data_IF_579715771338
#
_entry.id   IF_579715771338
#
_cell.length_a   1.000
_cell.length_b   1.000
_cell.length_c   1.000
_cell.angle_alpha   90.00
_cell.angle_beta   90.00
_cell.angle_gamma   90.00
#
_symmetry.space_group_name_H-M   'P 1'
#
loop_
_entity.id
_entity.type
_entity.pdbx_description
1 polymer ?
#
# COMPACT_ATOMS: atom_id res chain seq x y z
N UNK A 1 -1.26 -7.44 -20.46
CA UNK A 1 -0.65 -8.64 -19.25
C UNK A 1 -0.99 -9.93 -18.55
N UNK A 2 -0.29 -10.25 -18.96
CA UNK A 2 -0.83 -11.81 -18.87
C UNK A 2 -0.75 -12.31 -16.88
N UNK A 3 -1.59 -12.97 -16.81
CA UNK A 3 -1.41 -13.67 -15.35
C UNK A 3 0.10 -13.75 -14.88
N UNK A 4 1.30 -14.45 -15.36
CA UNK A 4 2.57 -14.64 -15.30
C UNK A 4 3.34 -13.21 -14.60
N UNK A 5 3.55 -12.54 -15.83
CA UNK A 5 4.16 -11.56 -15.68
C UNK A 5 3.28 -9.93 -14.56
N UNK A 6 2.11 -10.24 -15.05
CA UNK A 6 1.63 -9.19 -13.40
C UNK A 6 1.66 -9.98 -12.12
N UNK A 7 2.01 -11.51 -11.50
CA UNK A 7 2.37 -11.76 -10.78
C UNK A 7 3.95 -11.84 -10.77
N UNK A 8 4.96 -11.60 -11.57
CA UNK A 8 6.33 -11.37 -11.33
C UNK A 8 6.39 -9.67 -11.23
N UNK A 9 5.41 -8.81 -11.44
CA UNK A 9 5.23 -7.62 -11.05
C UNK A 9 4.80 -6.97 -9.63
N UNK A 10 4.07 -7.89 -9.39
CA UNK A 10 3.56 -7.74 -7.76
C UNK A 10 4.77 -8.15 -7.08
N UNK A 11 5.51 -9.15 -7.58
CA UNK A 11 6.62 -9.71 -6.53
C UNK A 11 7.57 -8.95 -5.88
N UNK A 12 8.07 -8.08 -7.36
CA UNK A 12 9.11 -7.34 -7.35
C UNK A 12 8.83 -6.18 -6.98
N UNK A 13 7.47 -4.94 -6.89
CA UNK A 13 7.04 -3.88 -6.35
C UNK A 13 7.07 -4.55 -4.42
N UNK A 14 6.51 -5.88 -4.29
CA UNK A 14 6.26 -5.98 -3.03
C UNK A 14 7.29 -6.40 -2.01
N UNK A 15 8.54 -6.88 -2.83
CA UNK A 15 9.49 -7.00 -2.25
C UNK A 15 10.51 -6.16 -2.30
N UNK A 16 10.23 -5.27 -3.16
CA UNK A 16 11.28 -3.96 -2.53
C UNK A 16 11.18 -3.33 -1.24
N UNK A 17 12.48 -2.72 -0.84
CA UNK A 17 12.71 -1.94 0.71
C UNK A 17 11.86 -1.08 0.24
N UNK A 18 10.92 -0.42 0.92
CA UNK A 18 10.58 0.94 1.47
C UNK A 18 9.21 1.60 2.48
N UNK A 19 10.17 1.98 3.66
CA UNK A 19 9.24 2.60 4.54
C UNK A 19 8.91 3.72 4.24
N UNK A 20 8.24 4.48 5.01
CA UNK A 20 7.56 5.94 4.71
C UNK A 20 9.10 6.76 4.75
N UNK A 21 9.29 7.62 3.48
CA UNK A 21 10.37 8.36 3.28
C UNK A 21 12.03 7.73 2.32
N UNK A 22 12.04 6.10 2.39
CA UNK A 22 12.83 5.42 1.72
C UNK A 22 12.12 4.28 1.19
N UNK A 23 11.05 5.23 -0.43
CA UNK A 23 10.71 4.54 -1.53
C UNK A 23 11.60 4.42 -2.49
N UNK A 24 12.71 4.32 -2.73
CA UNK A 24 13.47 4.35 -3.63
C UNK A 24 13.51 3.18 -4.49
N UNK A 25 13.74 1.93 -3.97
CA UNK A 25 13.76 1.11 -4.29
C UNK A 25 12.41 0.11 -5.15
N UNK A 26 11.14 1.05 -4.38
CA UNK A 26 10.26 0.13 -4.73
C UNK A 26 9.82 1.53 -5.95
N UNK A 27 9.89 2.70 -5.95
CA UNK A 27 10.46 3.30 -7.48
C UNK A 27 10.74 2.69 -8.70
N UNK A 28 11.98 2.50 -8.06
CA UNK A 28 13.30 2.03 -8.99
C UNK A 28 11.98 0.48 -9.36
N UNK A 29 11.80 -0.17 -8.57
CA UNK A 29 10.89 -1.65 -8.86
C UNK A 29 9.62 -1.15 -9.92
N UNK A 30 9.04 -0.42 -9.36
CA UNK A 30 7.63 0.28 -10.60
C UNK A 30 8.08 0.61 -12.08
N UNK A 31 9.07 1.32 -12.19
CA UNK A 31 9.69 2.01 -13.38
C UNK A 31 9.32 0.98 -14.37
N UNK A 32 10.24 -0.08 -14.67
CA UNK A 32 10.14 -1.25 -15.41
C UNK A 32 8.67 -1.54 -16.29
N UNK A 33 8.20 -1.72 -15.35
CA UNK A 33 6.66 -1.94 -15.42
C UNK A 33 5.40 -0.76 -15.96
N UNK A 34 6.30 0.66 -15.86
CA UNK A 34 5.67 1.82 -16.42
C UNK A 34 6.11 2.13 -17.90
N UNK A 35 7.18 1.55 -18.14
CA UNK A 35 7.82 1.82 -19.24
C UNK A 35 6.80 1.41 -20.36
N UNK A 36 6.77 2.45 -21.44
CA UNK A 36 6.02 2.85 -22.94
C UNK A 36 4.16 3.00 -22.65
N UNK A 37 4.05 2.62 -20.92
CA UNK A 37 2.25 3.52 -20.51
C UNK A 37 2.43 4.83 -21.04
N UNK A 38 3.45 5.83 -20.70
CA UNK A 38 3.55 7.41 -21.17
C UNK A 38 4.46 8.06 -20.53
N UNK A 39 4.48 9.58 -20.30
CA UNK A 39 5.55 10.08 -19.38
C UNK A 39 5.68 9.83 -17.89
N UNK A 40 6.95 9.41 -17.47
CA UNK A 40 7.33 8.76 -15.85
C UNK A 40 7.39 10.34 -15.57
N UNK A 41 7.28 11.08 -14.26
CA UNK A 41 8.08 11.59 -13.65
C UNK A 41 8.22 11.25 -12.36
N UNK A 42 8.96 12.39 -11.30
CA UNK A 42 9.12 12.06 -9.82
C UNK A 42 9.24 13.38 -9.50
N UNK A 43 8.44 13.59 -8.24
CA UNK A 43 8.62 14.89 -7.62
C UNK A 43 9.72 14.53 -6.23
N UNK A 44 9.99 15.61 -5.58
CA UNK A 44 11.24 15.58 -4.75
C UNK A 44 10.62 14.40 -3.08
N UNK A 45 9.37 14.08 -2.84
CA UNK A 45 8.96 13.41 -2.23
C UNK A 45 9.12 11.72 -2.70
N UNK A 46 9.35 11.51 -4.00
CA UNK A 46 9.46 10.14 -4.89
C UNK A 46 7.72 9.75 -5.10
N UNK A 47 7.14 10.51 -5.08
CA UNK A 47 6.16 10.42 -5.54
C UNK A 47 6.18 10.25 -7.41
N UNK A 48 5.51 8.64 -7.57
CA UNK A 48 5.72 8.65 -9.32
C UNK A 48 4.87 9.12 -10.09
N UNK A 49 4.22 9.82 -11.07
CA UNK A 49 3.43 9.68 -11.84
C UNK A 49 3.70 9.00 -13.08
N UNK A 50 2.42 8.51 -14.00
CA UNK A 50 2.12 7.85 -15.09
C UNK A 50 1.40 8.73 -16.09
N UNK A 51 1.49 9.89 -16.92
CA UNK A 51 0.56 10.23 -17.43
C UNK A 51 0.27 9.40 -18.69
N UNK A 52 -0.80 9.02 -18.95
CA UNK A 52 -0.95 7.78 -20.61
C UNK A 52 -0.71 8.81 -21.38
N UNK A 53 0.15 7.38 -22.45
CA UNK A 53 0.24 8.38 -23.29
C UNK A 53 -0.60 8.70 -24.60
N UNK A 54 -1.66 8.59 -24.29
CA UNK A 54 -3.11 8.65 -25.37
C UNK A 54 -3.50 9.79 -25.07
N UNK A 55 -3.58 10.71 -23.32
CA UNK A 55 -3.88 11.93 -23.15
C UNK A 55 -3.66 13.16 -23.83
N UNK A 56 -4.77 13.35 -24.38
CA UNK A 56 -4.46 15.07 -25.20
C UNK A 56 -5.13 16.38 -24.34
N UNK A 57 -4.91 16.25 -22.76
CA UNK A 57 -5.40 17.59 -22.08
C UNK A 57 -6.40 18.16 -22.47
N UNK A 58 -7.36 17.65 -22.92
CA UNK A 58 -8.52 18.45 -23.25
C UNK A 58 -9.41 17.47 -22.56
N UNK A 59 -9.39 16.24 -22.04
CA UNK A 59 -10.47 15.65 -21.24
C UNK A 59 -10.75 15.80 -19.74
N UNK A 60 -11.75 15.45 -19.31
CA UNK A 60 -12.06 15.43 -18.00
C UNK A 60 -10.26 14.15 -17.27
N UNK A 61 -9.62 14.51 -16.07
CA UNK A 61 -8.32 14.40 -15.87
C UNK A 61 -9.00 12.80 -14.62
N UNK A 62 -8.64 11.67 -14.91
CA UNK A 62 -9.16 10.78 -13.83
C UNK A 62 -7.69 10.19 -12.96
N UNK A 63 -7.28 10.41 -11.85
CA UNK A 63 -6.24 9.89 -11.04
C UNK A 63 -6.47 8.67 -10.31
N UNK A 64 -5.56 7.60 -11.15
CA UNK A 64 -5.31 6.69 -10.18
C UNK A 64 -4.66 6.51 -8.98
N UNK A 65 -4.42 6.57 -7.97
CA UNK A 65 -3.96 6.59 -7.07
C UNK A 65 -3.68 5.31 -6.17
N UNK A 66 -2.39 4.99 -5.63
CA UNK A 66 -2.22 4.20 -4.23
C UNK A 66 -0.78 4.30 -3.50
N UNK A 67 -0.65 4.13 -2.39
CA UNK A 67 0.55 4.28 -2.00
C UNK A 67 1.60 3.18 -2.43
N UNK A 68 2.97 3.69 -1.94
CA UNK A 68 4.58 3.23 -2.54
C UNK A 68 4.96 2.54 -1.37
N UNK A 69 4.77 3.47 0.38
CA UNK A 69 5.24 3.35 0.85
C UNK A 69 4.55 2.35 1.61
N UNK A 70 5.28 1.55 2.82
CA UNK A 70 4.99 -0.02 3.91
C UNK A 70 5.11 0.62 5.28
N UNK A 71 4.71 -0.01 6.60
CA UNK A 71 5.06 0.21 7.55
C UNK A 71 6.35 -0.34 7.71
N UNK A 72 6.72 0.18 8.55
CA UNK A 72 8.03 -0.53 8.83
C UNK A 72 8.87 0.49 10.19
N UNK A 73 9.83 0.96 10.57
CA UNK A 73 10.58 1.46 11.56
C UNK A 73 11.65 1.93 11.18
N UNK A 74 11.94 2.86 12.40
CA UNK A 74 13.48 3.65 12.41
C UNK A 74 14.54 3.51 13.63
N UNK A 75 15.42 3.21 12.97
CA UNK A 75 16.85 3.12 14.46
C UNK A 75 16.57 4.24 14.80
N UNK A 76 16.12 4.55 16.32
CA UNK A 76 15.83 5.85 17.39
C UNK A 76 17.53 5.71 18.08
N UNK A 77 17.85 4.68 18.14
CA UNK A 77 18.93 4.39 19.00
C UNK A 77 19.99 3.47 19.24
N UNK A 78 21.30 3.21 19.25
CA UNK A 78 22.45 2.19 19.24
C UNK A 78 22.64 1.64 20.58
N UNK A 79 22.22 0.83 21.37
CA UNK A 79 22.46 0.40 23.28
C UNK A 79 24.24 0.20 23.19
N UNK A 80 24.45 0.22 23.98
CA UNK A 80 26.30 -0.46 24.31
C UNK A 80 26.17 -2.16 24.22
N UNK A 81 24.94 -2.49 24.01
CA UNK A 81 25.21 -4.10 23.58
C UNK A 81 24.97 -3.99 22.33
N UNK A 82 24.84 -3.30 21.55
CA UNK A 82 25.02 -3.24 19.86
C UNK A 82 23.49 -3.50 19.28
N UNK A 83 22.40 -3.76 20.42
CA UNK A 83 21.28 -3.86 20.15
C UNK A 83 21.13 -2.25 19.42
N UNK A 84 19.35 -2.32 18.75
CA UNK A 84 18.86 -0.99 18.13
C UNK A 84 17.61 -1.16 18.84
N UNK A 85 17.33 0.16 19.31
CA UNK A 85 15.71 0.88 19.60
C UNK A 85 15.91 1.63 18.42
N UNK A 86 14.04 1.30 18.07
CA UNK A 86 13.45 1.65 17.22
C UNK A 86 11.90 2.41 17.27
N UNK A 87 11.80 3.01 16.63
CA UNK A 87 10.32 3.69 16.60
C UNK A 87 9.84 2.99 15.53
N UNK A 88 7.92 3.11 15.73
CA UNK A 88 7.12 2.61 14.90
C UNK A 88 7.38 4.01 13.51
N UNK A 89 7.15 3.17 12.18
CA UNK A 89 6.70 3.83 10.85
C UNK A 89 5.65 3.23 10.27
N UNK A 90 3.74 4.31 10.19
CA UNK A 90 2.88 3.78 10.42
C UNK A 90 2.16 3.03 11.27
N UNK A 91 1.29 2.19 11.27
CA UNK A 91 0.59 1.55 12.54
C UNK A 91 1.08 0.80 12.87
N UNK A 92 1.29 -0.05 14.13
CA UNK A 92 1.00 -1.77 14.29
C UNK A 92 1.11 -1.68 15.67
N UNK A 93 0.65 -2.94 15.50
CA UNK A 93 0.21 -3.43 17.36
C UNK A 93 1.81 -4.25 17.62
N UNK A 94 2.28 -3.54 19.04
CA UNK A 94 3.46 -4.24 19.61
C UNK A 94 3.51 -5.46 19.79
N UNK A 95 2.40 -6.54 19.93
CA UNK A 95 2.51 -7.93 20.34
C UNK A 95 2.92 -8.77 19.17
N UNK A 96 2.52 -8.06 17.42
CA UNK A 96 2.72 -8.32 16.15
C UNK A 96 3.90 -8.53 15.76
N UNK A 97 5.07 -7.58 16.83
CA UNK A 97 6.43 -6.97 15.93
C UNK A 97 7.67 -8.16 16.58
N UNK A 98 7.51 -8.93 17.42
CA UNK A 98 8.73 -9.26 17.95
C UNK A 98 8.58 -10.55 17.34
N UNK A 99 10.14 -11.39 17.45
CA UNK A 99 10.63 -12.66 16.79
C UNK A 99 10.29 -12.70 14.99
N UNK A 100 10.20 -11.83 14.58
CA UNK A 100 10.47 -11.47 12.72
C UNK A 100 11.66 -11.68 12.61
N UNK A 101 11.68 -11.89 11.07
CA UNK A 101 13.12 -11.43 10.06
C UNK A 101 13.00 -9.50 9.47
N UNK A 102 13.84 -8.64 10.43
CA UNK A 102 14.02 -7.54 9.56
C UNK A 102 15.45 -7.17 8.78
N UNK A 103 15.27 -6.03 8.07
CA UNK A 103 16.45 -5.44 7.38
C UNK A 103 16.86 -4.17 7.95
N UNK A 104 18.26 -4.20 8.35
CA UNK A 104 17.99 -2.72 8.75
C UNK A 104 19.40 -2.06 7.82
N UNK A 105 18.70 -0.92 7.14
CA UNK A 105 19.85 -0.05 6.53
C UNK A 105 20.89 0.13 6.45
N UNK A 106 21.89 0.60 6.09
CA UNK A 106 23.37 0.81 6.67
C UNK A 106 23.49 2.16 5.93
N UNK A 107 24.47 3.32 6.54
CA UNK A 107 24.69 4.35 5.87
C UNK A 107 25.65 4.11 4.24
N UNK A 108 25.98 2.62 3.80
CA UNK A 108 26.56 2.67 2.60
C UNK A 108 25.08 2.18 1.30
N UNK A 109 24.37 2.01 1.82
CA UNK A 109 22.54 1.79 1.29
C UNK A 109 22.38 0.45 1.14
N UNK A 110 23.40 -0.37 1.95
CA UNK A 110 23.34 -1.84 2.22
C UNK A 110 22.69 -2.26 3.46
N UNK A 111 21.60 -3.60 3.16
CA UNK A 111 20.63 -4.10 4.04
C UNK A 111 21.23 -5.05 5.12
N UNK A 112 21.51 -4.90 6.44
CA UNK A 112 21.95 -6.05 7.17
C UNK A 112 20.77 -6.43 8.06
N UNK A 113 20.67 -7.93 8.03
CA UNK A 113 19.79 -9.23 8.37
C UNK A 113 19.71 -8.77 9.79
N UNK A 114 18.96 -8.56 10.50
CA UNK A 114 18.42 -8.50 12.17
C UNK A 114 17.02 -9.14 12.16
N UNK A 115 16.72 -9.59 13.61
CA UNK A 115 15.45 -9.59 14.22
C UNK A 115 15.21 -8.99 15.37
N UNK A 116 13.62 -8.40 15.52
CA UNK A 116 13.02 -7.83 16.11
C UNK A 116 12.27 -9.03 17.39
N UNK A 117 12.96 -8.36 18.65
CA UNK A 117 13.33 -9.20 19.21
C UNK A 117 12.44 -8.26 20.92
N UNK A 118 12.12 -9.38 21.63
CA UNK A 118 11.49 -8.70 23.12
C UNK A 118 12.68 -9.76 24.28
N UNK A 119 12.16 -8.94 25.22
CA UNK A 119 13.06 -10.11 26.74
C UNK A 119 12.50 -11.40 26.56
N UNK A 120 13.50 -12.43 26.68
CA UNK A 120 13.31 -13.60 26.52
C UNK A 120 12.43 -14.33 27.91
N UNK A 121 11.41 -15.27 27.86
CA UNK A 121 10.51 -15.71 28.63
C UNK A 121 11.97 -16.28 29.88
N UNK A 122 12.85 -16.73 29.63
CA UNK A 122 13.31 -17.30 30.95
C UNK A 122 13.89 -16.04 31.73
N UNK A 123 14.17 -14.66 31.28
CA UNK A 123 14.63 -13.81 32.30
C UNK A 123 13.54 -12.63 32.34
N UNK A 124 12.05 -12.88 31.88
CA UNK A 124 11.41 -12.13 32.57
C UNK A 124 10.40 -13.19 34.10
N UNK A 125 9.62 -11.68 35.01
CA UNK A 125 9.38 -12.05 35.73
C UNK A 125 8.07 -12.35 35.14
N UNK A 126 6.96 -13.33 36.49
CA UNK A 126 5.43 -13.28 36.29
C UNK A 126 5.05 -12.26 35.83
N UNK A 127 5.14 -10.83 36.56
CA UNK A 127 4.45 -9.81 36.41
C UNK A 127 4.92 -9.08 34.94
N UNK A 128 6.17 -9.06 34.63
CA UNK A 128 6.63 -9.06 32.91
C UNK A 128 5.82 -9.56 31.94
N UNK A 129 5.60 -11.12 32.32
CA UNK A 129 4.77 -11.66 30.97
C UNK A 129 3.56 -11.40 31.41
N UNK A 130 3.08 -10.56 31.94
CA UNK A 130 1.39 -10.88 31.85
C UNK A 130 1.42 -9.14 31.48
N UNK A 131 2.10 -8.61 31.57
CA UNK A 131 2.24 -7.16 30.57
C UNK A 131 1.90 -6.68 29.65
N UNK A 132 1.04 -5.82 29.20
CA UNK A 132 1.24 -5.66 27.69
C UNK A 132 2.63 -4.83 27.21
N UNK A 133 2.94 -5.71 26.28
CA UNK A 133 3.97 -5.52 25.63
C UNK A 133 4.43 -3.86 24.92
N UNK A 134 5.57 -3.04 25.61
CA UNK A 134 5.46 -1.67 25.28
C UNK A 134 6.67 -1.68 24.28
N UNK A 135 6.61 -0.96 23.02
CA UNK A 135 7.71 -0.31 22.45
C UNK A 135 8.96 0.09 22.74
N UNK A 136 9.07 0.51 24.06
CA UNK A 136 10.42 0.34 24.76
C UNK A 136 11.18 -1.18 25.10
N UNK A 137 10.73 -2.27 24.88
CA UNK A 137 10.59 -3.19 25.29
C UNK A 137 11.00 -4.00 24.04
N UNK A 138 10.83 -4.01 22.68
CA UNK A 138 11.07 -4.44 21.76
C UNK A 138 12.82 -3.38 21.08
N UNK A 139 13.52 -4.56 20.64
CA UNK A 139 14.44 -3.90 19.50
C UNK A 139 14.39 -4.91 18.69
N UNK A 140 15.71 -4.12 17.79
CA UNK A 140 16.37 -5.20 16.77
C UNK A 140 17.73 -5.46 17.27
N UNK A 141 18.02 -6.93 17.03
CA UNK A 141 19.34 -7.01 17.06
C UNK A 141 19.81 -7.76 15.90
N UNK A 142 21.01 -7.29 15.30
CA UNK A 142 21.66 -7.07 14.24
C UNK A 142 23.04 -8.80 14.41
N UNK A 143 22.87 -8.84 15.97
CA UNK A 143 24.47 -9.84 16.04
C UNK A 143 25.23 -9.36 16.00
N UNK A 144 25.55 -7.66 16.76
CA UNK A 144 26.72 -6.70 17.11
C UNK A 144 26.81 -7.12 18.62
N UNK A 145 27.77 -6.93 19.23
CA UNK A 145 28.57 -7.14 20.49
C UNK A 145 28.65 -6.11 21.09
N UNK A 146 28.72 -4.78 20.55
CA UNK A 146 28.73 -3.62 20.80
C UNK A 146 28.01 -2.75 20.01
N UNK A 147 27.97 -1.21 20.58
CA UNK A 147 27.43 0.33 20.16
C UNK A 147 28.46 0.07 18.93
N UNK A 148 30.07 0.45 19.22
CA UNK A 148 31.29 0.26 18.07
C UNK A 148 31.02 -0.92 16.95
N UNK A 149 31.02 -1.86 17.47
CA UNK A 149 30.94 -2.98 16.48
C UNK A 149 29.70 -2.35 15.12
N UNK A 150 28.35 -2.11 15.65
CA UNK A 150 26.94 -1.94 15.11
C UNK A 150 27.39 -0.83 14.26
N UNK A 151 28.03 0.41 14.63
CA UNK A 151 28.21 1.64 14.05
C UNK A 151 29.67 1.55 12.96
N UNK A 152 30.41 1.13 13.27
CA UNK A 152 31.64 1.08 12.55
C UNK A 152 31.85 0.07 11.60
N UNK A 153 31.64 -1.37 12.16
CA UNK A 153 32.07 -2.40 10.93
C UNK A 153 30.49 -2.65 9.94
N UNK A 154 29.28 -2.37 11.11
CA UNK A 154 27.94 -2.63 10.44
C UNK A 154 27.29 -1.28 8.99
N UNK A 155 28.09 -0.49 9.53
CA UNK A 155 27.67 0.94 9.34
C UNK A 155 26.31 1.46 10.04
N UNK A 156 25.58 0.96 10.94
CA UNK A 156 24.35 1.25 11.43
C UNK A 156 24.31 2.83 11.94
N UNK A 157 23.09 3.80 11.51
CA UNK A 157 23.02 4.85 11.63
C UNK A 157 21.40 5.21 12.60
N UNK A 158 21.47 6.03 13.50
CA UNK A 158 20.36 6.39 13.71
C UNK A 158 20.03 7.55 12.78
N UNK A 159 18.20 6.98 12.24
CA UNK A 159 17.92 7.05 11.57
C UNK A 159 17.65 6.46 10.28
N UNK A 160 18.17 5.73 10.24
CA UNK A 160 18.18 4.32 9.16
C UNK A 160 17.16 3.57 9.34
N UNK A 161 16.35 3.19 8.17
CA UNK A 161 15.01 2.72 8.52
C UNK A 161 15.15 1.05 8.41
N UNK A 162 14.20 0.55 8.96
CA UNK A 162 14.19 -1.16 9.03
C UNK A 162 12.99 -1.30 8.48
N UNK A 163 13.07 -2.55 7.77
CA UNK A 163 11.78 -3.17 6.98
C UNK A 163 11.56 -4.75 7.26
N UNK A 164 10.64 -4.84 7.50
CA UNK A 164 10.42 -6.67 7.13
C UNK A 164 11.04 -7.25 6.04
N UNK A 165 11.52 -8.25 6.32
CA UNK A 165 12.69 -9.24 5.62
C UNK A 165 11.37 -10.30 5.24
N UNK A 166 10.63 -10.45 4.02
CA UNK A 166 9.52 -11.11 3.72
C UNK A 166 9.60 -11.19 2.33
N UNK A 167 9.65 -12.20 1.90
CA UNK A 167 9.56 -12.57 0.11
C UNK A 167 8.07 -12.97 -0.35
N UNK A 168 7.52 -12.57 -1.60
CA UNK A 168 6.34 -12.42 -2.37
C UNK A 168 6.45 -14.13 -2.50
N UNK A 169 5.30 -14.74 -2.69
CA UNK A 169 4.93 -16.05 -2.58
C UNK A 169 3.79 -16.28 -3.22
N UNK A 170 3.47 -17.10 -4.37
CA UNK A 170 1.88 -17.62 -5.17
C UNK A 170 1.94 -18.51 -4.76
N UNK A 171 0.81 -19.37 -4.53
CA UNK A 171 0.00 -20.38 -4.88
C UNK A 171 -0.90 -21.00 -5.43
N UNK A 172 -0.40 -21.45 -6.96
CA UNK A 172 -1.44 -21.99 -8.03
C UNK A 172 -2.88 -22.86 -7.11
N UNK A 173 -2.43 -24.01 -6.63
CA UNK A 173 -3.65 -24.79 -5.61
C UNK A 173 -4.40 -23.78 -5.17
N UNK A 174 -4.44 -22.51 -4.32
CA UNK A 174 -5.14 -21.68 -3.74
C UNK A 174 -5.52 -20.73 -4.13
N UNK A 175 -4.66 -19.88 -5.26
CA UNK A 175 -4.60 -19.10 -5.94
C UNK A 175 -4.61 -17.78 -4.64
N UNK A 176 -3.68 -18.18 -3.89
CA UNK A 176 -3.11 -16.72 -2.84
C UNK A 176 -1.81 -16.45 -3.03
N UNK A 177 -1.46 -15.22 -2.25
CA UNK A 177 -0.79 -14.73 -2.75
C UNK A 177 0.06 -14.17 -0.97
N UNK A 178 1.49 -14.35 -0.75
CA UNK A 178 1.49 -14.32 0.38
C UNK A 178 2.97 -13.49 0.51
N UNK A 179 2.96 -11.94 1.22
CA UNK A 179 4.13 -11.66 1.15
C UNK A 179 3.70 -10.26 2.08
N UNK A 180 4.83 -8.90 2.01
CA UNK A 180 5.13 -8.38 2.66
C UNK A 180 4.30 -6.68 1.70
N UNK A 181 4.10 -5.29 2.45
CA UNK A 181 3.38 -4.38 2.10
C UNK A 181 2.30 -4.80 0.65
N UNK A 182 1.45 -5.83 0.89
CA UNK A 182 0.14 -5.46 0.19
C UNK A 182 -0.82 -4.55 -0.04
N UNK A 183 -0.95 -3.79 1.51
CA UNK A 183 -0.65 -2.47 1.88
C UNK A 183 0.31 -1.64 1.66
N UNK A 184 0.23 -0.67 0.37
CA UNK A 184 -0.61 -0.70 -0.79
C UNK A 184 -0.02 -1.01 -2.02
N UNK A 185 1.45 -2.00 -1.79
CA UNK A 185 1.46 -2.11 -3.39
C UNK A 185 1.37 -2.79 -4.23
N UNK A 186 -0.04 -3.90 -3.96
CA UNK A 186 -0.96 -4.32 -4.76
C UNK A 186 -1.66 -3.23 -5.35
N UNK A 187 -2.05 -1.64 -4.60
CA UNK A 187 -2.58 -0.73 -5.33
C UNK A 187 -1.65 0.11 -6.50
N UNK A 188 -0.79 -0.14 -6.12
CA UNK A 188 0.50 0.26 -7.42
C UNK A 188 0.55 -0.77 -8.19
N UNK A 189 0.82 -2.21 -8.19
CA UNK A 189 -0.05 -3.34 -9.13
C UNK A 189 -0.95 -3.24 -9.91
N UNK A 190 -2.36 -2.73 -9.28
CA UNK A 190 -3.25 -2.49 -10.02
C UNK A 190 -3.57 -1.07 -11.13
N UNK A 191 -3.02 -0.09 -10.83
CA UNK A 191 -2.41 1.04 -11.57
C UNK A 191 -1.85 0.77 -12.74
N UNK A 192 -0.67 -0.21 -12.48
CA UNK A 192 0.14 -0.18 -13.84
C UNK A 192 -0.27 -1.06 -14.79
N UNK A 193 -1.33 -2.40 -14.34
CA UNK A 193 -1.72 -3.82 -14.97
C UNK A 193 -3.26 -2.67 -15.35
N UNK A 194 -3.94 -1.99 -15.04
CA UNK A 194 -5.16 -1.08 -15.22
C UNK A 194 -4.59 -0.10 -17.07
N UNK A 195 -3.51 0.38 -16.54
CA UNK A 195 -3.17 1.10 -17.65
C UNK A 195 -2.62 0.29 -19.12
N UNK A 196 -1.71 -0.83 -18.28
CA UNK A 196 -1.47 -1.87 -19.41
C UNK A 196 -2.50 -2.42 -20.50
N UNK A 197 -4.05 -2.84 -19.64
CA UNK A 197 -5.13 -3.53 -19.96
C UNK A 197 -5.69 -1.94 -20.74
N UNK A 198 -5.88 -0.81 -20.95
CA UNK A 198 -6.36 0.08 -21.52
C UNK A 198 -5.40 0.77 -22.52
N UNK A 199 -4.00 0.34 -22.84
CA UNK A 199 -2.82 0.54 -23.65
C UNK A 199 -3.32 0.58 -25.23
N UNK A 200 -3.48 1.98 -25.54
CA UNK A 200 -4.14 2.09 -26.73
C UNK A 200 -5.38 2.27 -27.21
N UNK A 201 -6.39 2.49 -26.21
CA UNK A 201 -7.97 2.48 -26.79
C UNK A 201 -7.98 3.93 -26.65
N UNK A 202 -9.15 4.93 -27.07
CA UNK A 202 -9.66 5.97 -27.01
C UNK A 202 -10.14 6.17 -25.77
N UNK A 203 -10.23 6.74 -24.74
CA UNK A 203 -11.19 6.46 -23.27
C UNK A 203 -11.71 8.29 -23.67
N UNK A 204 -12.82 8.83 -23.32
CA UNK A 204 -13.20 10.29 -22.81
C UNK A 204 -12.71 11.02 -21.89
N UNK A 205 -11.72 10.33 -21.07
CA UNK A 205 -11.03 10.66 -19.74
C UNK A 205 -9.64 10.52 -20.33
N UNK A 206 -8.47 11.62 -19.94
CA UNK A 206 -7.42 11.87 -19.85
C UNK A 206 -6.38 10.84 -18.08
N UNK A 207 -5.66 10.06 -18.69
CA UNK A 207 -5.23 9.05 -16.87
C UNK A 207 -4.35 9.67 -16.40
N UNK A 208 -4.14 9.67 -14.87
CA UNK A 208 -2.63 10.10 -14.54
C UNK A 208 -2.62 9.14 -13.34
N UNK A 209 -1.92 8.24 -13.59
CA UNK A 209 -1.52 6.73 -12.16
C UNK A 209 -0.72 7.96 -11.75
N UNK A 210 -0.51 7.87 -10.22
CA UNK A 210 0.12 8.29 -9.09
C UNK A 210 0.42 6.76 -7.76
N UNK A 211 1.94 6.85 -7.68
CA UNK A 211 2.56 6.23 -6.99
C UNK A 211 2.74 7.19 -5.46
N UNK A 212 1.73 7.13 -4.61
CA UNK A 212 1.86 8.05 -3.48
C UNK A 212 3.18 7.78 -2.32
N UNK A 213 3.96 8.49 -2.12
CA UNK A 213 4.55 8.28 -1.11
C UNK A 213 3.98 8.69 0.74
N UNK A 214 4.69 8.30 1.74
CA UNK A 214 4.75 8.77 3.05
C UNK A 214 3.10 8.37 3.66
N UNK A 215 2.26 7.57 3.09
CA UNK A 215 0.87 7.59 3.01
C UNK A 215 0.89 7.31 4.57
N UNK A 216 0.99 5.75 5.01
CA UNK A 216 1.78 5.78 6.17
C UNK A 216 1.55 6.56 7.51
N UNK A 217 2.40 7.87 7.18
CA UNK A 217 3.04 8.67 8.58
C UNK A 217 1.84 9.65 7.93
N UNK A 218 0.89 9.93 7.49
CA UNK A 218 -0.48 10.69 7.57
C UNK A 218 -0.95 11.52 5.54
N UNK A 219 -0.80 10.32 4.89
CA UNK A 219 -1.55 10.71 3.38
C UNK A 219 -0.41 12.02 2.70
N UNK A 220 0.70 12.01 3.17
CA UNK A 220 1.12 13.05 2.71
C UNK A 220 1.75 13.35 1.35
N UNK A 221 2.24 11.91 0.53
CA UNK A 221 2.12 12.09 -0.90
C UNK A 221 1.25 12.68 -1.61
N UNK A 222 0.01 11.75 -1.70
CA UNK A 222 -1.15 12.10 -1.70
C UNK A 222 -1.90 13.91 -1.96
N UNK A 223 -1.75 14.57 -0.64
CA UNK A 223 -1.76 15.91 -0.81
C UNK A 223 -0.92 16.34 -1.45
N UNK A 224 0.00 16.28 -2.03
CA UNK A 224 1.13 16.50 -3.60
C UNK A 224 0.24 16.27 -4.41
N UNK A 225 0.57 15.17 -4.84
CA UNK A 225 -0.19 14.17 -5.95
C UNK A 225 -1.65 15.42 -6.26
N UNK A 226 -2.48 15.26 -5.42
CA UNK A 226 -3.84 15.85 -6.07
C UNK A 226 -3.59 17.34 -6.34
N UNK A 227 -2.52 18.00 -5.99
CA UNK A 227 -2.32 19.39 -6.46
C UNK A 227 -1.21 19.23 -7.80
N UNK A 228 -0.72 18.72 -8.08
CA UNK A 228 0.06 18.50 -8.94
C UNK A 228 -0.97 17.68 -9.95
N UNK A 229 -1.68 16.97 -10.39
CA UNK A 229 -2.66 16.27 -11.15
C UNK A 229 -3.76 17.56 -11.20
N UNK A 230 -4.21 17.85 -10.30
CA UNK A 230 -5.70 18.66 -10.00
C UNK A 230 -6.75 17.84 -11.02
N UNK A 231 -6.96 16.23 -10.32
CA UNK A 231 -8.12 15.77 -11.22
C UNK A 231 -9.53 16.20 -11.05
N UNK A 232 -10.22 15.48 -11.58
CA UNK A 232 -11.41 16.00 -12.01
C UNK A 232 -12.82 14.79 -10.67
N UNK A 233 -12.08 13.57 -11.28
CA UNK A 233 -11.83 12.32 -10.42
C UNK A 233 -11.15 11.52 -9.90
N UNK A 234 -10.97 10.90 -9.02
CA UNK A 234 -10.10 9.69 -8.57
C UNK A 234 -11.25 8.10 -8.19
N UNK A 235 -9.95 7.25 -8.54
CA UNK A 235 -9.92 6.34 -8.50
C UNK A 235 -8.68 6.14 -7.43
N UNK A 236 -8.62 5.35 -5.89
CA UNK A 236 -7.84 5.40 -5.15
C UNK A 236 -7.65 3.60 -4.90
N UNK A 237 -6.73 3.01 -5.45
CA UNK A 237 -6.13 1.51 -5.23
C UNK A 237 -6.29 1.39 -3.52
N UNK A 238 -6.88 0.04 -2.99
CA UNK A 238 -5.95 0.01 -1.65
C UNK A 238 -5.97 -1.62 -1.15
N UNK A 239 -4.44 -1.55 -0.53
CA UNK A 239 -4.83 -2.69 0.55
C UNK A 239 -5.55 -3.17 1.55
N UNK A 240 -6.88 -3.20 1.23
CA UNK A 240 -7.40 -3.03 2.51
C UNK A 240 -7.82 -3.76 3.44
N UNK A 241 -7.79 -4.00 5.19
CA UNK A 241 -7.79 -4.91 5.94
C UNK A 241 -8.69 -5.90 5.65
N UNK A 242 -8.40 -7.34 5.69
CA UNK A 242 -9.60 -8.35 5.25
C UNK A 242 -10.01 -8.28 6.78
N UNK A 243 -11.65 -8.25 7.07
CA UNK A 243 -12.08 -8.93 8.55
C UNK A 243 -12.52 -10.51 8.53
N UNK A 244 -12.64 -11.03 7.59
CA UNK A 244 -13.74 -12.54 7.80
C UNK A 244 -12.61 -13.40 8.60
N UNK A 245 -11.48 -13.06 9.44
CA UNK A 245 -11.03 -13.84 10.03
C UNK A 245 -11.19 -13.32 12.00
N UNK A 246 -11.68 -11.81 12.06
CA UNK A 246 -11.91 -11.22 13.21
C UNK A 246 -12.66 -10.77 13.68
N UNK A 247 -14.14 -10.70 12.94
CA UNK A 247 -15.28 -10.34 13.34
C UNK A 247 -16.34 -11.05 12.86
N UNK A 248 -17.40 -11.19 13.64
CA UNK A 248 -18.65 -12.15 13.73
C UNK A 248 -19.25 -12.13 11.99
N UNK A 249 -19.62 -13.62 11.53
CA UNK A 249 -20.10 -13.51 10.22
C UNK A 249 -20.71 -12.41 9.74
N UNK A 250 -21.74 -12.49 10.24
CA UNK A 250 -22.77 -11.25 9.83
C UNK A 250 -22.16 -9.75 9.93
N UNK A 251 -21.17 -9.12 10.39
CA UNK A 251 -20.05 -8.43 10.44
C UNK A 251 -19.07 -8.20 9.09
N UNK A 252 -19.09 -9.41 8.64
CA UNK A 252 -17.76 -9.72 7.41
C UNK A 252 -18.37 -8.74 6.41
N UNK A 253 -17.82 -7.25 6.15
CA UNK A 253 -17.76 -7.08 4.84
C UNK A 253 -16.42 -6.97 3.90
N UNK A 254 -15.42 -7.42 4.34
CA UNK A 254 -13.63 -7.45 3.44
C UNK A 254 -13.27 -8.94 3.76
N UNK A 255 -13.81 -9.95 2.55
CA UNK A 255 -12.78 -10.84 3.09
C UNK A 255 -12.29 -11.92 1.86
N UNK A 256 -11.49 -12.10 1.40
CA UNK A 256 -10.53 -12.96 0.77
C UNK A 256 -11.46 -13.66 -0.25
N UNK A 257 -11.30 -13.37 -1.42
CA UNK A 257 -11.83 -14.48 -2.50
C UNK A 257 -13.04 -14.06 -2.96
N UNK A 258 -13.82 -12.86 -2.08
CA UNK A 258 -14.91 -12.16 -2.51
C UNK A 258 -14.80 -11.20 -3.39
N UNK A 259 -14.14 -11.29 -4.17
CA UNK A 259 -13.83 -10.06 -5.26
C UNK A 259 -13.27 -8.49 -4.20
N UNK A 260 -12.86 -7.44 -5.17
CA UNK A 260 -12.48 -6.00 -4.14
C UNK A 260 -13.66 -4.83 -3.38
N UNK A 261 -13.44 -4.75 -2.79
CA UNK A 261 -14.38 -4.01 -1.19
C UNK A 261 -14.76 -2.31 -1.80
N UNK A 262 -15.48 -2.01 -1.91
CA UNK A 262 -15.79 -0.44 -2.10
C UNK A 262 -16.45 0.08 -0.96
N UNK A 263 -15.45 1.05 -0.32
CA UNK A 263 -15.30 1.91 0.73
C UNK A 263 -16.86 3.00 0.74
N UNK A 264 -17.49 3.07 1.37
CA UNK A 264 -18.65 3.67 2.05
C UNK A 264 -18.05 4.92 3.32
N UNK A 265 -17.42 4.64 3.81
CA UNK A 265 -16.72 5.57 4.53
C UNK A 265 -15.59 5.21 5.36
N UNK A 266 -14.84 5.41 5.74
CA UNK A 266 -13.65 5.82 6.69
C UNK A 266 -13.55 6.67 8.00
N UNK A 267 -12.69 6.68 8.72
CA UNK A 267 -12.93 8.20 9.84
C UNK A 267 -12.49 9.24 9.23
N UNK A 268 -11.84 9.80 8.23
CA UNK A 268 -11.50 10.27 7.04
C UNK A 268 -12.36 11.16 6.01
N UNK A 269 -13.30 10.04 5.12
CA UNK A 269 -13.84 10.62 4.07
C UNK A 269 -15.13 9.55 4.05
N UNK A 270 -16.09 10.50 3.55
CA UNK A 270 -17.43 9.13 2.97
C UNK A 270 -16.94 9.88 1.27
N UNK A 271 -17.05 8.52 1.03
CA UNK A 271 -17.14 8.23 -0.32
C UNK A 271 -18.53 9.10 -1.12
N UNK A 272 -18.09 9.84 -2.22
CA UNK A 272 -19.09 10.19 -3.20
C UNK A 272 -20.07 8.83 -3.41
N UNK A 273 -21.74 8.73 -2.91
CA UNK A 273 -22.64 7.74 -2.68
C UNK A 273 -23.23 8.23 -4.11
N UNK A 274 -23.22 8.71 -5.03
CA UNK A 274 -23.41 8.76 -6.38
C UNK A 274 -22.48 8.02 -7.18
N UNK A 275 -20.95 8.57 -7.15
CA UNK A 275 -19.66 7.50 -7.92
C UNK A 275 -19.97 6.18 -7.50
N UNK A 276 -20.18 5.74 -5.89
CA UNK A 276 -20.14 4.75 -5.01
C UNK A 276 -21.02 3.49 -5.62
N UNK A 277 -22.57 4.08 -5.67
CA UNK A 277 -23.44 3.27 -6.57
C UNK A 277 -23.45 3.17 -7.82
N UNK A 278 -23.13 3.72 -8.75
CA UNK A 278 -22.50 4.48 -10.35
C UNK A 278 -21.65 2.67 -10.12
N UNK A 279 -20.61 2.81 -9.54
CA UNK A 279 -19.64 1.57 -9.13
C UNK A 279 -20.34 0.22 -8.88
N UNK A 280 -20.95 0.52 -8.45
CA UNK A 280 -21.47 -1.29 -7.56
C UNK A 280 -22.88 -1.70 -8.23
N UNK A 281 -23.24 -0.62 -9.13
CA UNK A 281 -24.38 -0.68 -10.11
C UNK A 281 -23.15 -1.70 -11.38
N UNK A 282 -22.53 -1.08 -11.94
CA UNK A 282 -21.56 -1.52 -12.88
C UNK A 282 -21.21 -2.54 -13.02
N UNK A 283 -20.60 -2.95 -11.34
CA UNK A 283 -19.97 -4.77 -11.23
C UNK A 283 -21.33 -5.79 -11.31
N UNK A 284 -22.46 -5.05 -10.40
CA UNK A 284 -23.52 -5.90 -10.62
C UNK A 284 -23.95 -6.67 -12.54
N UNK A 285 -24.30 -5.30 -12.97
CA UNK A 285 -24.47 -5.52 -14.22
C UNK A 285 -23.38 -6.60 -15.50
N UNK A 286 -22.44 -6.35 -14.93
CA UNK A 286 -20.94 -7.10 -15.57
C UNK A 286 -20.39 -8.13 -14.36
N UNK A 287 -21.46 -8.75 -13.96
CA UNK A 287 -21.05 -9.79 -13.26
C UNK A 287 -19.50 -9.79 -12.32
N UNK A 288 -19.07 -8.64 -11.95
CA UNK A 288 -18.11 -8.76 -11.21
C UNK A 288 -18.13 -8.93 -9.91
N UNK A 289 -17.46 -9.81 -9.46
CA UNK A 289 -17.66 -9.97 -8.13
C UNK A 289 -16.76 -8.35 -7.05
N UNK A 290 -18.18 -7.85 -6.54
CA UNK A 290 -17.03 -6.87 -5.59
C UNK A 290 -18.06 -6.73 -3.70
N UNK A 291 -17.70 -6.17 -2.97
CA UNK A 291 -17.93 -6.39 -1.57
C UNK A 291 -18.10 -4.50 -1.31
N UNK A 292 -19.42 -4.46 -0.19
CA UNK A 292 -19.35 -3.26 0.56
C UNK A 292 -18.74 -2.96 1.97
N UNK A 293 -18.28 -2.12 2.07
CA UNK A 293 -17.70 -1.58 4.03
C UNK A 293 -18.14 -0.38 3.80
N UNK A 294 -18.73 -0.68 5.32
CA UNK A 294 -18.47 0.88 5.99
C UNK A 294 -17.78 0.61 7.09
N UNK A 295 -16.67 1.77 7.51
CA UNK A 295 -15.38 1.72 8.27
C UNK A 295 -15.85 2.74 9.28
N UNK A 296 -15.47 2.50 10.96
CA UNK A 296 -15.53 3.33 11.44
C UNK A 296 -13.95 4.24 12.02
N UNK A 297 -13.05 3.20 11.47
CA UNK A 297 -11.62 3.43 11.36
C UNK A 297 -10.67 3.12 10.26
N UNK A 298 -9.15 3.99 9.79
CA UNK A 298 -8.84 3.57 8.84
C UNK A 298 -8.96 5.18 7.98
N UNK A 299 -7.84 5.26 7.11
CA UNK A 299 -7.61 6.11 6.29
C UNK A 299 -7.68 5.73 4.76
N UNK A 300 -7.52 6.38 3.71
CA UNK A 300 -6.66 6.06 2.38
C UNK A 300 -6.23 7.86 2.12
N UNK A 301 -5.75 7.36 1.14
CA UNK A 301 -5.15 8.93 0.09
C UNK A 301 -6.71 9.31 -0.31
N UNK A 302 -7.67 8.89 -0.40
CA UNK A 302 -8.99 9.34 -0.89
C UNK A 302 -8.94 10.54 0.09
N UNK A 303 -8.76 10.40 1.61
CA UNK A 303 -8.87 11.36 2.11
C UNK A 303 -8.67 12.90 2.38
N UNK A 304 -7.52 12.76 1.42
CA UNK A 304 -6.38 14.58 0.89
C UNK A 304 -7.29 14.21 -0.40
N UNK A 305 -7.73 13.36 -1.60
CA UNK A 305 -8.03 13.79 -2.82
C UNK A 305 -8.96 14.70 -2.99
N UNK A 306 -9.99 13.72 -1.95
CA UNK A 306 -11.76 14.38 -1.99
C UNK A 306 -11.82 16.19 -1.68
N UNK A 307 -10.61 16.47 -0.94
CA UNK A 307 -10.58 17.84 -0.88
C UNK A 307 -9.96 18.88 -1.22
N UNK A 308 -9.40 18.49 -3.03
CA UNK A 308 -8.57 18.98 -3.11
C UNK A 308 -9.67 19.90 -4.26
N UNK A 309 -9.38 21.40 -4.83
CA UNK A 309 -10.06 22.11 -5.86
C UNK A 309 -11.52 22.19 -5.34
N UNK A 310 -11.93 22.11 -6.29
CA UNK A 310 -13.28 21.99 -6.00
C UNK A 310 -14.51 21.38 -5.50
N UNK A 311 -13.57 20.15 -4.54
CA UNK A 311 -14.19 18.73 -4.26
C UNK A 311 -13.67 17.91 -5.10
N UNK A 312 -13.13 17.15 -5.24
CA UNK A 312 -13.39 15.58 -6.49
C UNK A 312 -13.82 14.49 -5.66
N UNK A 313 -14.54 14.08 -6.83
CA UNK A 313 -15.24 12.40 -6.41
C UNK A 313 -14.51 11.16 -6.33
N UNK A 314 -14.13 10.86 -5.22
CA UNK A 314 -13.15 9.62 -5.27
C UNK A 314 -14.27 8.56 -4.97
N UNK A 315 -13.32 7.24 -5.27
CA UNK A 315 -13.84 5.64 -4.68
C UNK A 315 -12.90 5.18 -4.42
N UNK A 316 -12.89 4.21 -3.42
CA UNK A 316 -12.13 3.35 -2.92
C UNK A 316 -12.10 2.18 -3.54
N UNK A 317 -11.30 1.19 -4.43
CA UNK A 317 -11.63 0.22 -4.41
C UNK A 317 -10.43 -0.97 -3.89
N UNK A 318 -10.83 -1.19 -2.82
CA UNK A 318 -9.39 -2.12 -1.98
C UNK A 318 -9.49 -3.79 -2.40
N UNK A 319 -8.28 -4.13 -2.33
CA UNK A 319 -7.99 -5.57 -2.57
C UNK A 319 -7.96 -6.17 -0.91
N UNK A 320 -8.84 -6.74 -0.85
CA UNK A 320 -8.74 -7.80 0.26
C UNK A 320 -6.92 -8.04 0.98
N UNK A 321 -6.81 -8.10 1.97
CA UNK A 321 -5.55 -8.22 2.50
C UNK A 321 -5.74 -8.79 3.82
N UNK A 322 -5.23 -10.06 4.30
CA UNK A 322 -5.40 -10.14 5.87
C UNK A 322 -4.22 -9.99 6.28
N UNK A 323 -4.07 -9.46 7.78
CA UNK A 323 -3.07 -9.59 8.61
C UNK A 323 -2.23 -7.98 7.85
N UNK A 324 -2.65 -7.39 6.95
CA UNK A 324 -1.97 -5.65 6.55
C UNK A 324 -1.51 -5.18 8.20
N UNK A 325 -0.74 -4.09 8.17
CA UNK A 325 0.36 -3.48 9.13
C UNK A 325 0.97 -4.68 9.91
N UNK A 326 1.26 -5.82 9.28
CA UNK A 326 2.16 -6.54 10.12
C UNK A 326 3.10 -6.91 8.87
N UNK A 327 3.87 -8.02 9.50
CA UNK A 327 4.92 -8.40 8.37
C UNK A 327 4.50 -8.98 7.16
N UNK A 328 3.55 -9.55 7.19
CA UNK A 328 3.26 -10.44 5.86
C UNK A 328 1.60 -10.10 5.68
N UNK A 329 1.71 -9.95 4.58
CA UNK A 329 -0.23 -10.11 4.16
C UNK A 329 -0.33 -11.23 3.42
N UNK A 330 -1.65 -11.68 3.53
CA UNK A 330 -2.65 -12.10 2.88
C UNK A 330 -3.48 -12.10 1.95
N UNK A 331 -3.69 -12.14 0.18
CA UNK A 331 -4.56 -11.92 -0.36
C UNK A 331 -4.45 -12.83 -1.82
N UNK A 332 -5.76 -12.75 -2.20
CA UNK A 332 -6.30 -13.44 -3.18
C UNK A 332 -5.87 -12.67 -4.56
N UNK A 333 -5.48 -13.41 -5.65
CA UNK A 333 -5.31 -12.98 -7.00
C UNK A 333 -6.26 -12.76 -7.81
N UNK A 334 -7.56 -13.33 -7.80
CA UNK A 334 -9.12 -13.14 -8.10
C UNK A 334 -9.07 -11.98 -7.83
N UNK A 335 -9.35 -11.41 -5.89
CA UNK A 335 -9.34 -10.10 -6.04
C UNK A 335 -9.10 -8.96 -6.58
N UNK A 336 -7.50 -8.71 -6.69
CA UNK A 336 -7.05 -8.06 -7.16
C UNK A 336 -7.58 -8.07 -8.91
N UNK A 337 -7.10 -9.07 -9.12
CA UNK A 337 -7.78 -9.05 -10.87
C UNK A 337 -9.04 -8.80 -10.63
N UNK A 338 -9.82 -8.94 -10.19
CA UNK A 338 -11.41 -7.95 -10.25
C UNK A 338 -11.44 -6.58 -9.95
N UNK A 339 -10.43 -6.20 -9.03
CA UNK A 339 -10.51 -4.64 -8.70
C UNK A 339 -9.70 -4.21 -10.19
N UNK A 340 -9.00 -4.49 -10.78
CA UNK A 340 -8.02 -3.75 -12.04
C UNK A 340 -9.48 -3.63 -13.08
N UNK A 341 -9.98 -5.13 -13.19
CA UNK A 341 -11.14 -5.16 -13.93
C UNK A 341 -12.34 -4.20 -13.77
N UNK A 342 -12.80 -4.04 -12.61
CA UNK A 342 -13.79 -2.92 -12.47
C UNK A 342 -13.32 -1.75 -12.63
N UNK A 343 -11.88 -1.34 -12.23
CA UNK A 343 -11.58 0.19 -12.39
C UNK A 343 -11.23 0.57 -14.46
N UNK A 344 -11.36 -0.64 -15.16
CA UNK A 344 -10.77 -0.21 -16.54
C UNK A 344 -12.44 -0.26 -16.55
N UNK A 345 -13.62 -0.65 -16.77
CA UNK A 345 -14.83 -0.98 -17.06
C UNK A 345 -15.44 0.41 -16.22
N UNK A 346 -15.30 1.28 -15.66
CA UNK A 346 -15.21 2.08 -15.27
C UNK A 346 -14.75 3.52 -15.82
N UNK A 347 -13.27 3.43 -16.05
CA UNK A 347 -12.91 4.23 -16.65
C UNK A 347 -12.93 4.64 -18.45
N UNK A 348 -13.51 3.19 -19.44
CA UNK A 348 -14.49 3.32 -20.66
C UNK A 348 -15.78 4.00 -20.91
N UNK A 349 -16.17 3.84 -19.56
CA UNK A 349 -17.57 5.09 -19.46
C UNK A 349 -17.37 5.94 -19.43
N UNK A 350 -16.45 6.23 -18.28
CA UNK A 350 -16.29 7.79 -17.87
C UNK A 350 -15.88 8.58 -19.23
N UNK A 351 -17.09 9.73 -18.91
CA UNK A 351 -17.21 10.85 -19.77
C UNK A 351 -17.57 12.11 -18.86
N UNK A 352 -17.28 13.62 -19.38
CA UNK A 352 -17.48 14.82 -18.51
C UNK A 352 -18.93 14.93 -18.05
N UNK A 353 -20.13 14.62 -18.59
CA UNK A 353 -21.66 14.24 -18.58
C UNK A 353 -21.45 13.50 -16.88
N UNK A 354 -21.12 12.02 -17.57
CA UNK A 354 -21.16 11.07 -15.94
C UNK A 354 -20.28 11.71 -14.88
N UNK A 355 -19.47 12.13 -14.91
CA UNK A 355 -18.57 12.78 -13.96
C UNK A 355 -18.93 14.08 -13.46
N UNK A 356 -19.91 15.37 -13.99
CA UNK A 356 -20.39 15.55 -13.69
C UNK A 356 -22.01 15.58 -13.13
N UNK A 357 -22.28 14.38 -13.47
CA UNK A 357 -23.30 14.09 -12.12
C UNK A 357 -22.95 13.63 -10.89
N UNK A 358 -21.95 13.59 -10.75
CA UNK A 358 -21.79 12.70 -9.47
C UNK A 358 -21.78 13.70 -8.03
#
# INVERSE_FOLDING_TARGET
MDKKTTLEMIAAISNANGTSGFEDEVVAAIRPYAEGLGEITEDRMRNLYIRRKENNGKRPVVQLDAHSDEVGFMVQAICPNGTLRIIQIGGWVNHNIPAHKVLVRNRFGEYIPGITASKPPHFMTEQERKAPLDMKDITVDVGAVSKEEAVEKFGIRIGEPVVPDVTFTYSETTDLMAGKSFDCRLGCAAILKTMHTLAGQDLNVDIVGACAAQEEVGVRGATVTAQVIKPDIAIVFEGCPADDTCVEQYMVQTAIKRGPMLRHIDSRMITNPRYQRYALDLAEKLGIPVQDAVRSAGSTNGAVIHLTEKAVPVIVIGVPVRYAHTHYGISAYADFDNAVKLACEILKRLDEEQIMSF
#
